data_IF_820651664122
#
_entry.id   IF_820651664122
#
_cell.length_a   1.000
_cell.length_b   1.000
_cell.length_c   1.000
_cell.angle_alpha   90.00
_cell.angle_beta   90.00
_cell.angle_gamma   90.00
#
_symmetry.space_group_name_H-M   'P 1'
#
loop_
_entity.id
_entity.type
_entity.pdbx_description
1 polymer ?
#
# COMPACT_ATOMS: atom_id res chain seq x y z
N UNK A 1 4.58 4.31 -71.24
CA UNK A 1 5.39 4.03 -70.10
C UNK A 1 4.83 2.98 -68.80
N UNK A 2 3.55 2.70 -69.13
CA UNK A 2 2.40 1.60 -68.04
C UNK A 2 3.04 0.15 -68.50
N UNK A 3 3.69 -0.03 -69.68
CA UNK A 3 4.04 -1.64 -69.81
C UNK A 3 5.37 -2.16 -69.52
N UNK A 4 6.33 -1.04 -69.10
CA UNK A 4 7.48 -1.44 -68.95
C UNK A 4 8.00 -1.93 -67.51
N UNK A 5 6.78 -1.22 -66.43
CA UNK A 5 6.44 -1.63 -64.83
C UNK A 5 6.00 -3.18 -65.04
N UNK A 6 5.31 -3.21 -65.63
CA UNK A 6 4.89 -5.01 -65.46
C UNK A 6 5.86 -6.13 -65.87
N UNK A 7 6.45 -5.92 -66.31
CA UNK A 7 7.52 -6.86 -66.71
C UNK A 7 8.61 -7.58 -65.66
N UNK A 8 8.96 -6.56 -65.16
CA UNK A 8 9.90 -6.48 -64.23
C UNK A 8 9.64 -7.11 -62.57
N UNK A 9 7.95 -7.20 -61.98
CA UNK A 9 7.60 -7.42 -60.96
C UNK A 9 7.89 -8.65 -60.39
N UNK A 10 8.24 -9.48 -60.63
CA UNK A 10 8.71 -11.03 -60.63
C UNK A 10 9.95 -11.31 -60.61
N UNK A 11 10.65 -10.63 -60.94
CA UNK A 11 12.19 -10.29 -60.91
C UNK A 11 12.51 -10.07 -59.34
N UNK A 12 12.18 -8.58 -59.31
CA UNK A 12 12.03 -7.82 -57.81
C UNK A 12 11.57 -8.19 -56.85
N UNK A 13 10.54 -9.18 -56.70
CA UNK A 13 10.29 -9.50 -55.45
C UNK A 13 11.24 -11.18 -54.49
N UNK A 14 11.79 -11.75 -55.30
CA UNK A 14 12.73 -12.60 -54.39
C UNK A 14 13.86 -12.07 -53.91
N UNK A 15 14.89 -10.73 -54.63
CA UNK A 15 15.25 -9.50 -53.77
C UNK A 15 14.82 -8.79 -52.61
N UNK A 16 13.39 -8.49 -52.51
CA UNK A 16 13.19 -8.03 -51.50
C UNK A 16 12.92 -8.58 -50.49
N UNK A 17 12.70 -9.92 -50.93
CA UNK A 17 12.04 -10.92 -49.84
C UNK A 17 13.40 -11.64 -49.26
N UNK A 18 14.36 -11.61 -49.87
CA UNK A 18 15.71 -12.22 -49.50
C UNK A 18 16.41 -10.94 -48.70
N UNK A 19 16.38 -9.71 -49.03
CA UNK A 19 16.69 -8.69 -48.19
C UNK A 19 15.54 -8.93 -46.29
N UNK A 20 14.81 -9.04 -46.77
CA UNK A 20 13.51 -8.47 -45.37
C UNK A 20 14.17 -10.12 -44.74
N UNK A 21 14.63 -10.69 -45.04
CA UNK A 21 14.53 -12.30 -44.03
C UNK A 21 15.79 -12.10 -43.96
N UNK A 22 17.49 -11.24 -44.69
CA UNK A 22 18.29 -11.18 -43.76
C UNK A 22 18.34 -10.02 -42.47
N UNK A 23 17.36 -9.15 -42.85
CA UNK A 23 17.05 -8.38 -41.12
C UNK A 23 16.69 -8.80 -40.01
N UNK A 24 15.53 -9.62 -40.53
CA UNK A 24 15.17 -10.93 -39.60
C UNK A 24 16.10 -11.66 -39.20
N UNK A 25 17.53 -12.71 -39.30
CA UNK A 25 17.76 -12.89 -38.69
C UNK A 25 19.17 -12.02 -38.59
N UNK A 26 19.63 -11.02 -38.49
CA UNK A 26 20.76 -10.23 -38.38
C UNK A 26 20.21 -9.45 -37.15
N UNK A 27 18.80 -9.79 -36.40
CA UNK A 27 18.27 -8.89 -35.36
C UNK A 27 19.36 -9.68 -34.13
N UNK A 28 20.10 -8.82 -33.28
CA UNK A 28 20.51 -9.42 -32.16
C UNK A 28 19.69 -9.63 -31.26
N UNK A 29 19.22 -10.58 -30.49
CA UNK A 29 18.35 -10.95 -29.31
C UNK A 29 19.17 -10.38 -28.41
N UNK A 30 18.51 -9.11 -28.23
CA UNK A 30 18.45 -8.04 -26.98
C UNK A 30 17.61 -8.91 -25.95
N UNK A 31 18.97 -9.48 -25.09
CA UNK A 31 18.60 -10.04 -23.93
C UNK A 31 18.23 -9.04 -23.05
N UNK A 32 16.72 -9.05 -23.47
CA UNK A 32 16.48 -7.73 -22.20
C UNK A 32 16.46 -8.69 -20.97
N UNK A 33 17.75 -7.65 -20.01
CA UNK A 33 17.54 -8.44 -18.62
C UNK A 33 16.25 -8.58 -18.25
N UNK A 34 15.86 -9.46 -18.02
CA UNK A 34 14.77 -9.81 -16.78
C UNK A 34 15.33 -8.75 -15.87
N UNK A 35 14.77 -7.64 -15.30
CA UNK A 35 14.80 -6.72 -14.47
C UNK A 35 14.06 -8.07 -13.03
N UNK A 36 15.12 -8.47 -12.26
CA UNK A 36 14.43 -9.31 -11.20
C UNK A 36 13.87 -8.17 -9.98
N UNK A 37 12.83 -7.87 -10.26
CA UNK A 37 11.73 -7.12 -9.11
C UNK A 37 12.41 -7.75 -8.16
N UNK A 38 12.93 -7.43 -6.91
CA UNK A 38 13.20 -7.65 -6.10
C UNK A 38 11.76 -8.66 -5.31
N UNK A 39 12.43 -9.88 -5.03
CA UNK A 39 11.49 -11.08 -4.46
C UNK A 39 10.55 -9.71 -3.33
N UNK A 40 9.59 -10.26 -3.72
CA UNK A 40 8.50 -8.79 -2.61
C UNK A 40 8.90 -9.87 -1.34
N UNK A 41 8.88 -9.74 -0.29
CA UNK A 41 9.24 -10.24 0.99
C UNK A 41 8.13 -10.41 1.56
N UNK A 42 7.28 -11.98 1.14
CA UNK A 42 6.32 -12.43 1.66
C UNK A 42 6.14 -12.40 3.16
N UNK A 43 7.68 -12.29 4.22
CA UNK A 43 7.44 -12.52 5.65
C UNK A 43 7.10 -11.27 6.43
N UNK A 44 6.72 -9.94 5.24
CA UNK A 44 6.66 -8.78 6.43
C UNK A 44 5.20 -8.33 7.01
N UNK A 45 5.29 -7.94 8.19
CA UNK A 45 4.17 -7.78 9.23
C UNK A 45 3.39 -6.23 8.39
N UNK A 46 2.17 -6.51 7.69
CA UNK A 46 2.02 -5.18 7.65
C UNK A 46 0.76 -4.75 8.51
N UNK A 47 1.62 -3.36 9.06
CA UNK A 47 0.77 -2.47 9.78
C UNK A 47 -0.17 -0.99 9.49
N UNK A 48 -1.10 -0.95 9.68
CA UNK A 48 -1.80 0.25 9.03
C UNK A 48 -2.16 1.08 10.37
N UNK A 49 -1.73 1.94 9.97
CA UNK A 49 -1.93 3.50 10.85
C UNK A 49 -2.41 4.44 10.63
N UNK A 50 -3.39 4.98 10.98
CA UNK A 50 -4.27 5.56 11.16
C UNK A 50 -4.34 6.66 12.18
N UNK A 51 -3.68 7.67 11.54
CA UNK A 51 -3.39 9.38 12.72
C UNK A 51 -4.09 10.06 12.61
N UNK A 52 -4.76 11.09 13.30
CA UNK A 52 -5.74 12.00 13.76
C UNK A 52 -5.70 12.73 12.27
N UNK A 53 -3.92 13.92 12.05
CA UNK A 53 -3.55 14.44 11.53
C UNK A 53 -2.10 15.00 11.80
N UNK A 54 -1.89 15.93 11.69
CA UNK A 54 -0.27 16.73 11.57
C UNK A 54 -0.38 18.49 12.23
N UNK A 55 -1.04 18.68 12.82
CA UNK A 55 -1.61 19.79 12.79
C UNK A 55 -0.54 19.90 14.25
N UNK A 56 0.04 19.57 15.28
CA UNK A 56 0.72 20.01 16.03
C UNK A 56 2.57 19.45 16.09
N UNK A 57 2.95 19.47 16.66
CA UNK A 57 4.97 19.12 16.40
C UNK A 57 4.82 17.62 17.05
N UNK A 58 3.72 17.59 17.87
CA UNK A 58 3.89 15.98 18.84
C UNK A 58 3.62 15.39 17.42
N UNK A 59 2.11 15.20 17.04
CA UNK A 59 1.16 14.47 15.74
C UNK A 59 2.35 14.45 14.48
N UNK A 60 3.04 15.35 14.45
CA UNK A 60 4.58 15.02 13.48
C UNK A 60 5.52 14.71 13.67
N UNK A 61 5.80 14.21 15.17
CA UNK A 61 7.01 13.56 15.77
C UNK A 61 6.17 11.95 15.82
N UNK A 62 4.83 12.07 16.09
CA UNK A 62 4.72 10.47 16.40
C UNK A 62 4.39 10.14 14.95
N UNK A 63 4.35 10.57 13.90
CA UNK A 63 4.26 10.50 12.95
C UNK A 63 5.51 9.39 12.01
N UNK A 64 6.27 10.78 12.09
CA UNK A 64 7.51 10.17 12.26
C UNK A 64 8.67 9.22 12.90
N UNK A 65 8.25 8.83 13.94
CA UNK A 65 8.29 7.72 14.91
C UNK A 65 7.63 6.61 14.48
N UNK A 66 6.01 6.70 14.14
CA UNK A 66 5.77 5.30 13.44
C UNK A 66 6.56 4.91 12.11
N UNK A 67 6.82 5.75 11.24
CA UNK A 67 7.50 5.53 10.08
C UNK A 67 8.79 5.03 10.08
N UNK A 68 10.00 5.66 11.04
CA UNK A 68 11.18 5.06 11.45
C UNK A 68 10.77 4.12 11.77
N UNK A 69 10.17 3.33 13.00
CA UNK A 69 9.70 2.10 13.36
C UNK A 69 9.20 0.58 12.54
N UNK A 70 7.94 1.40 11.67
CA UNK A 70 7.96 0.05 10.48
C UNK A 70 8.18 0.32 9.27
N UNK A 71 9.88 0.02 9.60
CA UNK A 71 10.53 -0.21 7.70
C UNK A 71 10.35 -1.37 7.64
N UNK A 72 10.86 -1.39 6.15
CA UNK A 72 11.26 -3.01 5.67
C UNK A 72 12.76 -3.76 6.50
N UNK A 73 13.28 -2.66 6.60
CA UNK A 73 14.63 -3.46 7.56
C UNK A 73 13.96 -3.44 8.75
N UNK A 74 13.36 -3.44 9.60
CA UNK A 74 12.52 -3.59 10.70
C UNK A 74 11.86 -4.97 10.49
N UNK A 75 11.29 -5.66 9.59
CA UNK A 75 10.16 -6.63 9.09
C UNK A 75 8.97 -6.24 9.01
N UNK A 76 8.70 -5.01 8.66
CA UNK A 76 7.53 -4.16 8.44
C UNK A 76 7.31 -3.76 6.94
N UNK A 77 5.29 -3.61 6.98
CA UNK A 77 5.56 -2.82 6.00
C UNK A 77 4.16 -1.85 6.36
N UNK A 78 4.33 -0.36 6.14
CA UNK A 78 3.75 0.29 6.67
C UNK A 78 2.62 0.93 6.22
N UNK A 79 1.44 0.69 5.94
CA UNK A 79 0.11 1.14 5.28
C UNK A 79 -0.54 2.97 6.15
N UNK A 80 -0.18 4.04 5.93
CA UNK A 80 0.07 4.93 6.72
C UNK A 80 -1.49 5.72 6.08
N UNK A 81 -2.23 5.97 6.81
CA UNK A 81 -3.29 7.28 6.62
C UNK A 81 -3.34 8.38 7.40
N UNK A 82 -3.27 9.76 6.96
CA UNK A 82 -3.57 10.57 7.56
C UNK A 82 -4.79 11.39 7.89
N UNK A 83 -5.96 10.92 8.21
CA UNK A 83 -7.47 11.63 8.78
C UNK A 83 -7.71 12.59 8.32
N UNK A 84 -6.81 13.78 9.06
CA UNK A 84 -6.96 15.60 8.32
C UNK A 84 -8.21 15.55 9.71
N UNK A 85 -8.32 15.34 10.40
CA UNK A 85 -9.10 15.59 11.58
C UNK A 85 -10.57 15.14 11.11
N UNK A 86 -10.82 14.33 10.40
CA UNK A 86 -11.97 13.53 10.34
C UNK A 86 -12.49 12.50 10.69
N UNK A 87 -13.17 12.25 11.92
CA UNK A 87 -13.12 10.15 12.12
C UNK A 87 -13.88 9.65 11.00
N UNK A 88 -14.80 10.47 10.12
CA UNK A 88 -15.36 9.49 8.92
C UNK A 88 -13.76 9.33 7.95
N UNK A 89 -12.66 9.48 8.07
CA UNK A 89 -11.94 9.18 7.60
C UNK A 89 -10.93 8.15 8.02
N UNK A 90 -10.64 8.15 9.20
CA UNK A 90 -10.24 6.76 9.72
C UNK A 90 -11.03 6.32 9.73
N UNK A 91 -12.45 5.65 9.78
CA UNK A 91 -12.91 4.81 9.52
C UNK A 91 -13.06 4.45 8.17
N UNK A 92 -12.98 4.97 7.12
CA UNK A 92 -12.59 4.84 5.48
C UNK A 92 -11.10 3.87 5.40
N UNK A 93 -10.56 4.61 6.31
CA UNK A 93 -9.11 4.12 6.42
C UNK A 93 -9.16 2.75 7.59
N UNK A 94 -9.62 2.26 7.96
CA UNK A 94 -9.76 1.16 9.12
C UNK A 94 -10.29 0.17 7.88
N UNK A 95 -11.68 0.45 7.02
CA UNK A 95 -12.35 -0.31 5.83
C UNK A 95 -11.06 -0.98 5.03
N UNK A 96 -10.02 -0.16 4.76
CA UNK A 96 -9.29 0.24 3.66
C UNK A 96 -8.34 -1.41 4.01
N UNK A 97 -7.77 -0.68 5.59
CA UNK A 97 -6.82 -1.83 6.02
C UNK A 97 -7.39 -3.39 6.07
N UNK A 98 -8.57 -3.04 6.50
CA UNK A 98 -9.51 -4.78 6.39
C UNK A 98 -9.25 -5.37 4.87
N UNK A 99 -9.78 -4.66 4.25
CA UNK A 99 -9.74 -4.76 2.83
C UNK A 99 -8.31 -5.14 2.40
N UNK A 100 -7.11 -4.93 2.51
CA UNK A 100 -6.32 -5.25 2.18
C UNK A 100 -5.31 -6.68 3.22
N UNK A 101 -6.26 -6.89 3.92
CA UNK A 101 -6.08 -7.98 4.88
C UNK A 101 -4.61 -7.63 5.35
N UNK A 102 -4.03 -6.42 6.42
CA UNK A 102 -3.21 -5.57 7.29
C UNK A 102 -3.23 -6.94 8.51
N UNK A 103 -2.00 -7.13 9.33
CA UNK A 103 -1.74 -8.02 10.26
C UNK A 103 -2.01 -7.35 11.43
N UNK A 104 -2.18 -6.00 11.09
CA UNK A 104 -2.25 -4.77 12.52
C UNK A 104 -3.16 -3.85 12.23
N UNK A 105 -3.63 -3.35 13.19
CA UNK A 105 -4.50 -1.58 13.31
C UNK A 105 -3.73 -0.96 14.22
N UNK A 106 -3.26 -0.41 13.83
CA UNK A 106 -2.67 0.98 14.81
C UNK A 106 -3.99 2.64 14.74
N UNK A 107 -4.34 2.67 15.68
CA UNK A 107 -5.62 3.71 15.66
C UNK A 107 -5.18 4.76 16.69
N UNK A 108 -4.80 6.03 15.94
CA UNK A 108 -5.16 7.16 17.18
C UNK A 108 -6.17 7.99 16.78
N UNK A 109 -7.67 7.65 18.04
CA UNK A 109 -9.06 7.81 17.33
C UNK A 109 -8.80 9.35 17.68
N UNK A 110 -9.63 9.85 16.81
CA UNK A 110 -10.04 11.34 16.62
C UNK A 110 -11.19 11.77 17.88
N UNK A 111 -12.10 10.85 17.74
CA UNK A 111 -13.43 11.10 18.78
C UNK A 111 -13.54 9.82 20.17
N UNK A 112 -13.68 9.99 21.07
CA UNK A 112 -14.12 8.71 21.91
C UNK A 112 -15.02 7.78 21.61
N UNK A 113 -16.17 8.19 20.70
CA UNK A 113 -17.49 7.77 20.48
C UNK A 113 -17.25 7.18 19.10
N UNK A 114 -18.50 6.27 18.56
CA UNK A 114 -18.40 6.28 17.21
C UNK A 114 -17.84 4.95 16.71
N UNK A 115 -16.83 4.26 17.33
CA UNK A 115 -16.19 3.25 16.97
C UNK A 115 -16.40 1.86 16.85
N UNK A 116 -17.77 1.44 17.34
CA UNK A 116 -18.04 0.21 17.52
C UNK A 116 -18.16 -0.70 15.94
N UNK A 117 -19.15 -0.45 15.34
CA UNK A 117 -19.39 -1.02 14.11
C UNK A 117 -17.91 -1.39 13.61
N UNK A 118 -16.84 -0.54 13.06
CA UNK A 118 -15.94 -0.40 12.43
C UNK A 118 -14.81 -1.56 13.32
N UNK A 119 -14.96 -1.41 14.25
CA UNK A 119 -13.60 -2.48 15.33
C UNK A 119 -14.17 -3.87 15.52
N UNK A 120 -16.10 -3.60 15.35
CA UNK A 120 -16.47 -4.85 15.23
C UNK A 120 -16.10 -5.68 13.41
N UNK A 121 -16.09 -4.88 12.60
CA UNK A 121 -15.80 -5.18 11.57
C UNK A 121 -14.02 -5.74 11.23
N UNK A 122 -12.92 -5.35 12.33
CA UNK A 122 -11.80 -5.47 12.26
C UNK A 122 -11.48 -6.58 13.09
N UNK A 123 -12.42 -6.93 13.31
CA UNK A 123 -12.36 -7.79 15.37
C UNK A 123 -13.18 -9.18 13.76
N UNK A 124 -14.17 -9.31 13.15
CA UNK A 124 -14.56 -10.59 12.39
C UNK A 124 -13.79 -10.61 11.36
N UNK A 125 -12.85 -9.88 10.69
CA UNK A 125 -12.12 -9.74 9.91
C UNK A 125 -10.70 -10.60 10.92
N UNK A 126 -10.28 -10.97 11.73
CA UNK A 126 -9.39 -11.42 12.64
C UNK A 126 -8.13 -10.47 12.84
N UNK A 127 -8.38 -9.49 12.35
CA UNK A 127 -7.42 -8.17 13.07
C UNK A 127 -6.89 -7.65 13.89
N UNK A 128 -6.30 -7.67 14.15
CA UNK A 128 -6.16 -7.07 15.89
C UNK A 128 -5.88 -5.52 15.81
N UNK A 129 -6.93 -4.44 16.76
CA UNK A 129 -6.52 -2.77 16.72
C UNK A 129 -5.73 -2.72 18.05
N UNK A 130 -4.87 -1.75 18.00
CA UNK A 130 -4.38 -1.26 19.25
C UNK A 130 -4.54 0.16 19.13
N UNK A 131 -4.93 0.64 20.07
CA UNK A 131 -5.45 2.16 20.23
C UNK A 131 -4.08 2.64 21.07
N UNK A 132 -3.67 3.89 20.34
CA UNK A 132 -2.67 4.74 21.03
C UNK A 132 -3.06 6.12 20.67
N UNK A 133 -2.69 6.84 21.92
CA UNK A 133 -2.56 7.99 22.39
C UNK A 133 -4.12 8.49 23.60
N UNK A 134 -5.44 8.37 22.28
CA UNK A 134 -6.52 8.41 23.51
C UNK A 134 -7.52 6.97 23.26
N UNK A 135 -8.42 7.07 24.31
CA UNK A 135 -8.88 5.22 24.32
C UNK A 135 -10.40 6.04 23.42
N UNK A 136 -11.30 4.45 23.21
CA UNK A 136 -12.47 4.92 22.82
C UNK A 136 -13.45 4.52 23.58
N UNK A 137 -14.86 5.22 23.27
CA UNK A 137 -15.80 4.35 24.28
C UNK A 137 -16.52 3.75 23.58
N UNK A 138 -16.61 2.38 23.73
CA UNK A 138 -17.35 0.76 23.57
C UNK A 138 -17.55 0.08 24.83
N UNK A 139 -18.68 -0.38 24.84
CA UNK A 139 -19.17 -1.40 25.64
C UNK A 139 -18.50 -2.88 25.98
N UNK A 140 -18.38 -3.01 24.50
CA UNK A 140 -17.08 -4.27 24.55
C UNK A 140 -15.50 -3.76 24.34
N UNK A 141 -14.55 -4.30 25.34
CA UNK A 141 -13.04 -4.06 25.11
C UNK A 141 -12.37 -5.00 24.43
N UNK A 142 -13.08 -6.21 24.47
CA UNK A 142 -12.75 -7.16 23.14
C UNK A 142 -12.56 -6.62 21.95
N UNK A 143 -13.17 -5.53 21.68
CA UNK A 143 -13.18 -4.86 19.94
C UNK A 143 -11.52 -4.33 19.70
N UNK A 144 -10.90 -4.09 20.83
CA UNK A 144 -9.33 -3.52 20.46
C UNK A 144 -8.31 -4.42 21.67
N UNK A 145 -7.18 -4.60 21.10
CA UNK A 145 -6.42 -5.67 21.73
C UNK A 145 -5.64 -5.07 22.78
N UNK A 146 -5.33 -3.87 22.60
CA UNK A 146 -4.77 -2.78 23.90
C UNK A 146 -4.57 -1.41 23.68
N UNK A 147 -4.71 -0.58 24.67
CA UNK A 147 -4.67 0.79 24.46
C UNK A 147 -2.59 1.07 25.40
N UNK A 148 -2.40 2.09 24.69
CA UNK A 148 -1.01 2.90 24.64
C UNK A 148 -0.99 3.97 24.56
N UNK A 149 -1.46 5.23 25.71
CA UNK A 149 -1.05 6.53 26.17
C UNK A 149 -0.98 6.77 27.34
N UNK A 150 -0.83 7.79 27.86
CA UNK A 150 -1.09 8.80 28.85
C UNK A 150 -1.99 8.14 30.04
N UNK A 151 -1.49 7.98 31.03
CA UNK A 151 -2.81 8.19 32.06
C UNK A 151 -3.38 9.50 32.40
N UNK A 152 -3.76 10.51 31.49
CA UNK A 152 -4.14 11.58 32.07
C UNK A 152 -5.19 11.86 33.85
N UNK A 153 -5.42 10.83 34.50
CA UNK A 153 -5.72 10.94 35.40
C UNK A 153 -4.71 11.28 36.40
N UNK A 154 -3.40 10.78 35.99
CA UNK A 154 -2.11 10.90 37.13
C UNK A 154 -1.45 12.09 36.76
N UNK A 155 -1.59 12.72 35.59
CA UNK A 155 -1.27 13.39 35.05
C UNK A 155 -1.82 14.83 35.34
N UNK A 156 -2.92 14.82 35.81
CA UNK A 156 -3.64 16.20 36.20
C UNK A 156 -4.29 16.05 37.69
#
# INVERSE_FOLDING_TARGET
MRQFIRKNIWAVAPVVFMLVALVLLGSPLSSSKVQETPAEDDNLIVVGVSQVGSESVWRSAHTQSSQDAFTRENGYMLIFDNARQKQANQIKAIRSFISQQVDYIVLSPIEESGWYTVLQEAKDAGIPVILMDRTVEVADDSLYTTWVGSDFIREG
#
